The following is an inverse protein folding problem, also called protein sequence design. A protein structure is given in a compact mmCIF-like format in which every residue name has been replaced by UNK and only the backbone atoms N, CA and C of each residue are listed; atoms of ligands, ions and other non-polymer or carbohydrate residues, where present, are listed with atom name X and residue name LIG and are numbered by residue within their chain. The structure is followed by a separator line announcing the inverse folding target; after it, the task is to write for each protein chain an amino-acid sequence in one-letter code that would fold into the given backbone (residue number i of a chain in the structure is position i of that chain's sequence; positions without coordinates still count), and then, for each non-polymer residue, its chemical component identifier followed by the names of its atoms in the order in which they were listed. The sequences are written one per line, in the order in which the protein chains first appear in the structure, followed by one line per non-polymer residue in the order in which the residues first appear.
data_IF_890130138699
#
_entry.id   IF_890130138699
#
_cell.length_a   1.000
_cell.length_b   1.000
_cell.length_c   1.000
_cell.angle_alpha   90.00
_cell.angle_beta   90.00
_cell.angle_gamma   90.00
#
_symmetry.space_group_name_H-M   'P 1'
#
loop_
_entity.id
_entity.type
_entity.pdbx_description
1 polymer ?
#
# COMPACT_ATOMS: atom_id res chain seq x y z
N UNK A 1 -11.32 8.75 13.02
CA UNK A 1 -10.27 8.83 14.23
C UNK A 1 -9.20 7.47 13.66
N UNK A 2 -9.17 6.69 13.27
CA UNK A 2 -8.06 5.46 12.90
C UNK A 2 -7.27 6.47 11.53
N UNK A 3 -8.28 6.37 10.52
CA UNK A 3 -8.01 6.68 8.84
C UNK A 3 -7.35 8.76 9.73
N UNK A 4 -7.39 9.41 10.31
CA UNK A 4 -6.94 10.53 10.56
C UNK A 4 -6.30 10.71 11.41
N UNK A 5 -5.56 9.07 12.08
CA UNK A 5 -4.35 9.70 12.66
C UNK A 5 -3.33 8.76 11.90
N UNK A 6 -3.30 8.06 11.13
CA UNK A 6 -2.86 7.55 10.11
C UNK A 6 -2.13 8.97 8.86
N UNK A 7 -3.04 9.15 8.43
CA UNK A 7 -2.90 10.68 7.29
C UNK A 7 -1.86 11.48 8.35
N UNK A 8 -2.20 11.58 9.66
CA UNK A 8 -1.87 12.95 10.81
C UNK A 8 -0.34 12.29 11.18
N UNK A 9 0.29 10.86 11.19
CA UNK A 9 1.55 10.21 11.19
C UNK A 9 2.18 10.27 9.63
N UNK A 10 1.65 10.34 8.98
CA UNK A 10 2.43 10.42 7.52
C UNK A 10 2.76 11.75 7.42
N UNK A 11 1.98 12.83 7.33
CA UNK A 11 2.35 14.55 7.67
C UNK A 11 3.51 14.50 8.68
N UNK A 12 3.42 13.91 9.52
CA UNK A 12 4.48 14.45 10.75
C UNK A 12 5.58 13.50 10.20
N UNK A 13 5.88 12.30 9.79
CA UNK A 13 7.01 11.68 9.09
C UNK A 13 7.76 12.34 7.92
N UNK A 14 6.61 13.26 6.92
CA UNK A 14 7.38 14.05 6.16
C UNK A 14 7.85 15.35 6.75
N UNK A 15 7.07 15.79 8.10
CA UNK A 15 7.72 17.30 8.20
C UNK A 15 9.41 17.39 9.24
N UNK A 16 9.12 15.81 9.63
CA UNK A 16 10.40 15.42 10.71
C UNK A 16 11.69 15.58 10.09
N UNK A 17 12.45 16.17 10.43
CA UNK A 17 14.19 15.79 10.13
C UNK A 17 14.37 14.77 9.77
N UNK A 18 15.38 14.20 8.91
CA UNK A 18 15.43 12.93 7.94
C UNK A 18 16.62 12.49 8.70
N UNK A 19 16.54 11.14 9.67
CA UNK A 19 17.53 10.58 9.93
C UNK A 19 17.86 9.01 9.48
N UNK A 20 19.14 8.44 9.72
CA UNK A 20 19.61 7.60 8.96
C UNK A 20 20.88 6.98 9.73
N UNK A 21 20.54 6.00 9.94
CA UNK A 21 21.88 4.86 10.34
C UNK A 21 22.75 3.82 8.92
N UNK A 22 23.56 4.43 8.41
CA UNK A 22 24.18 3.55 7.58
C UNK A 22 25.08 2.07 8.64
N UNK A 23 24.23 1.10 7.90
CA UNK A 23 23.83 -0.25 8.66
C UNK A 23 25.96 -1.04 8.14
N UNK A 24 26.62 -0.44 7.44
CA UNK A 24 27.92 -0.57 6.52
C UNK A 24 27.31 -1.92 5.47
N UNK A 25 26.24 -2.44 5.85
CA UNK A 25 25.95 -3.24 4.02
C UNK A 25 25.62 -2.66 3.08
N UNK A 26 26.29 -3.19 1.86
CA UNK A 26 26.05 -2.79 1.01
C UNK A 26 25.31 -3.93 0.07
N UNK A 27 24.42 -3.81 -0.88
CA UNK A 27 23.65 -4.40 -1.49
C UNK A 27 23.84 -3.82 -3.16
N UNK A 28 24.37 -4.67 -4.01
CA UNK A 28 24.51 -5.07 -5.22
C UNK A 28 23.39 -4.44 -6.20
N UNK A 29 23.90 -3.26 -6.90
CA UNK A 29 22.61 -3.00 -7.85
C UNK A 29 22.26 -3.92 -8.74
N UNK A 30 20.88 -4.23 -8.88
CA UNK A 30 20.64 -5.42 -9.72
C UNK A 30 20.86 -5.47 -11.43
N UNK A 31 20.89 -4.23 -12.14
CA UNK A 31 21.72 -4.37 -13.24
C UNK A 31 23.13 -3.95 -13.70
N UNK A 32 23.97 -3.61 -12.11
CA UNK A 32 25.10 -3.05 -12.33
C UNK A 32 25.83 -3.62 -11.16
N UNK A 33 26.59 -4.49 -11.51
CA UNK A 33 27.31 -5.46 -10.46
C UNK A 33 28.54 -4.73 -9.67
N UNK A 34 29.15 -3.70 -10.66
CA UNK A 34 29.75 -2.94 -9.91
C UNK A 34 29.51 -1.65 -9.09
N UNK A 35 28.02 -1.50 -8.94
CA UNK A 35 27.34 -0.62 -7.97
C UNK A 35 26.94 -0.89 -6.77
N UNK A 36 27.79 -0.60 -5.72
CA UNK A 36 27.18 -1.08 -4.56
C UNK A 36 26.58 -0.28 -3.75
N UNK A 37 25.25 -0.02 -3.51
CA UNK A 37 24.67 0.50 -2.59
C UNK A 37 24.40 0.84 -1.60
N UNK A 38 24.42 1.74 -0.61
CA UNK A 38 24.84 1.76 0.85
C UNK A 38 23.28 1.51 1.40
N UNK A 39 23.36 0.52 2.33
CA UNK A 39 22.12 0.19 3.11
C UNK A 39 21.70 0.76 4.61
N UNK A 40 20.87 1.97 4.20
CA UNK A 40 20.36 2.54 5.48
C UNK A 40 18.87 2.00 6.42
N UNK A 41 19.35 2.19 7.58
CA UNK A 41 17.72 2.20 8.20
C UNK A 41 17.71 3.91 8.56
N UNK A 42 16.39 4.39 7.97
CA UNK A 42 15.82 5.70 7.97
C UNK A 42 14.66 5.73 8.22
N UNK A 43 13.73 6.42 9.44
CA UNK A 43 13.09 6.68 10.13
C UNK A 43 11.44 7.78 9.48
N UNK A 44 12.23 7.64 7.88
CA UNK A 44 10.76 8.21 7.03
C UNK A 44 10.34 6.88 6.22
N UNK A 45 10.96 5.81 6.07
CA UNK A 45 10.49 4.29 5.41
C UNK A 45 9.19 3.54 6.27
N UNK A 46 8.19 3.54 5.37
CA UNK A 46 7.28 2.97 6.31
C UNK A 46 7.40 1.33 5.66
N UNK A 47 7.22 0.40 7.05
CA UNK A 47 7.72 -1.10 6.97
C UNK A 47 6.28 -1.63 6.75
N UNK A 48 5.54 -1.06 6.52
CA UNK A 48 4.40 -1.64 5.34
C UNK A 48 4.51 -1.60 4.23
N UNK A 49 5.40 -0.69 3.33
CA UNK A 49 5.34 -0.69 2.25
C UNK A 49 5.88 -2.02 1.68
N UNK A 50 5.54 -2.18 0.74
CA UNK A 50 6.54 -3.46 -0.11
C UNK A 50 6.56 -4.51 0.75
N UNK A 51 8.12 -4.55 0.71
CA UNK A 51 8.65 -5.65 2.03
C UNK A 51 9.39 -4.78 3.16
N UNK A 52 9.33 -3.55 3.37
CA UNK A 52 9.67 -2.79 4.37
C UNK A 52 11.47 -2.43 3.90
N UNK A 53 11.75 -3.21 2.85
CA UNK A 53 13.51 -2.53 2.06
C UNK A 53 12.69 -1.80 0.42
N UNK A 54 13.30 -0.03 0.58
CA UNK A 54 12.97 0.37 -0.42
C UNK A 54 14.30 0.50 -1.06
N UNK A 55 14.28 0.54 -2.63
CA UNK A 55 15.12 1.20 -3.34
C UNK A 55 14.87 2.90 -3.57
N UNK A 56 16.28 3.40 -2.77
CA UNK A 56 15.35 5.39 -2.81
C UNK A 56 16.32 5.58 -4.22
N UNK A 57 15.31 6.50 -4.62
CA UNK A 57 15.07 7.07 -5.90
C UNK A 57 15.32 8.61 -5.76
N UNK A 58 16.29 9.68 -5.28
CA UNK A 58 16.33 10.81 -4.92
C UNK A 58 16.02 11.70 -5.79
N UNK A 59 16.60 11.33 -7.16
CA UNK A 59 16.53 11.97 -7.90
C UNK A 59 14.68 12.31 -8.38
N UNK A 60 13.57 11.68 -8.35
CA UNK A 60 12.43 11.58 -8.58
C UNK A 60 11.79 11.48 -7.58
N UNK A 61 12.27 11.24 -6.15
CA UNK A 61 11.26 11.44 -5.12
C UNK A 61 11.95 12.66 -4.15
N UNK A 62 11.33 13.38 -3.63
CA UNK A 62 11.87 14.34 -2.78
C UNK A 62 12.24 13.95 -1.16
N UNK A 63 11.96 13.12 -0.69
CA UNK A 63 11.78 12.86 0.59
C UNK A 63 13.26 12.12 0.26
N UNK A 64 13.35 10.98 -0.42
CA UNK A 64 14.74 10.52 -0.94
C UNK A 64 15.38 11.59 -1.27
N UNK A 65 15.75 12.80 -1.64
CA UNK A 65 16.50 13.75 -2.56
C UNK A 65 16.71 14.54 -0.86
N UNK A 66 15.63 14.53 -0.05
CA UNK A 66 16.18 15.12 1.20
C UNK A 66 17.18 14.55 2.15
N UNK A 67 16.65 13.41 1.99
CA UNK A 67 17.75 12.50 3.24
C UNK A 67 19.04 12.58 2.05
N UNK A 68 18.73 12.13 0.88
CA UNK A 68 20.46 12.06 0.12
C UNK A 68 21.06 12.83 0.89
N UNK A 69 20.60 14.26 0.50
CA UNK A 69 21.51 15.61 1.04
C UNK A 69 21.91 15.64 2.54
N UNK A 70 21.29 15.24 3.23
CA UNK A 70 21.30 15.05 4.85
C UNK A 70 22.29 14.06 5.02
N UNK A 71 22.58 12.82 4.06
CA UNK A 71 24.09 12.01 4.43
C UNK A 71 24.64 12.03 3.38
N UNK A 72 24.91 13.09 2.43
CA UNK A 72 26.01 13.39 1.62
C UNK A 72 25.80 12.32 0.81
N UNK A 73 24.67 11.70 0.29
CA UNK A 73 24.59 10.28 -0.66
C UNK A 73 24.62 10.92 -2.14
N UNK A 74 25.42 10.52 -3.32
CA UNK A 74 25.39 10.61 -4.55
C UNK A 74 23.73 10.51 -5.00
N UNK A 75 23.47 11.37 -6.12
CA UNK A 75 22.42 11.96 -6.59
C UNK A 75 22.34 11.36 -8.20
N UNK A 76 21.99 10.38 -8.97
CA UNK A 76 21.91 10.64 -10.30
C UNK A 76 20.69 10.71 -10.88
N UNK A 77 20.37 11.65 -11.57
CA UNK A 77 19.49 11.76 -12.63
C UNK A 77 19.15 10.43 -13.62
N UNK A 78 17.98 10.42 -13.85
CA UNK A 78 17.33 9.07 -14.69
C UNK A 78 16.44 9.10 -15.62
N UNK A 79 15.89 10.70 -15.37
CA UNK A 79 14.56 10.88 -16.40
C UNK A 79 14.94 12.60 -16.09
N UNK A 80 15.72 12.80 -17.86
CA UNK A 80 15.16 14.34 -18.20
C UNK A 80 14.37 14.23 -18.94
N UNK A 81 13.54 15.65 -17.90
CA UNK A 81 12.32 16.33 -18.29
C UNK A 81 12.84 17.30 -19.12
N UNK A 82 13.57 18.24 -19.35
CA UNK A 82 14.26 18.72 -20.49
C UNK A 82 14.08 20.49 -19.78
N UNK A 83 13.85 20.24 -18.13
CA UNK A 83 13.99 21.79 -17.23
C UNK A 83 15.08 22.09 -17.42
N UNK A 84 14.75 23.29 -16.89
CA UNK A 84 16.80 23.71 -15.81
C UNK A 84 16.47 23.36 -14.52
N UNK A 85 17.07 22.22 -14.56
CA UNK A 85 17.07 21.98 -12.75
C UNK A 85 18.56 21.85 -12.59
N UNK A 86 19.10 22.99 -11.92
CA UNK A 86 20.62 22.71 -11.77
C UNK A 86 20.62 22.59 -10.50
N UNK A 87 22.13 21.28 -10.23
CA UNK A 87 22.26 20.90 -9.32
C UNK A 87 22.59 21.14 -7.74
N UNK A 88 23.00 22.56 -7.76
CA UNK A 88 22.90 23.48 -6.02
C UNK A 88 21.02 23.58 -6.14
N UNK A 89 20.13 23.75 -6.70
CA UNK A 89 19.22 23.96 -6.59
C UNK A 89 18.02 22.68 -6.66
N UNK A 90 18.88 21.50 -7.16
CA UNK A 90 17.35 20.30 -7.75
C UNK A 90 16.38 19.92 -6.58
N UNK A 91 14.91 20.29 -7.40
CA UNK A 91 14.16 19.20 -6.76
C UNK A 91 13.72 18.15 -7.44
N UNK A 92 13.41 17.13 -6.56
CA UNK A 92 12.95 15.61 -7.13
C UNK A 92 12.26 15.65 -8.62
N UNK A 93 12.36 15.36 -9.61
CA UNK A 93 11.31 15.45 -10.76
C UNK A 93 10.03 14.35 -10.66
N UNK A 94 9.16 14.55 -11.03
CA UNK A 94 7.99 13.36 -11.23
C UNK A 94 7.41 13.42 -12.28
N UNK A 95 8.42 14.11 -13.07
CA UNK A 95 7.40 14.13 -14.45
C UNK A 95 7.80 13.17 -15.70
N UNK A 96 7.04 12.95 -16.79
CA UNK A 96 7.53 12.10 -17.81
C UNK A 96 8.75 12.73 -18.30
N UNK A 97 9.79 12.08 -19.31
CA UNK A 97 10.84 12.63 -19.44
C UNK A 97 11.46 11.28 -20.42
N UNK A 98 13.03 11.60 -21.02
CA UNK A 98 13.36 10.43 -21.55
C UNK A 98 14.03 9.85 -20.44
N UNK A 99 14.48 8.80 -20.29
CA UNK A 99 15.66 7.85 -19.75
C UNK A 99 17.30 8.39 -20.00
N UNK A 100 17.83 8.76 -18.75
CA UNK A 100 19.08 9.25 -19.38
C UNK A 100 19.77 7.85 -18.12
N UNK A 101 21.21 7.71 -18.07
CA UNK A 101 21.89 7.60 -17.19
C UNK A 101 21.63 5.99 -16.62
N UNK A 102 20.95 5.13 -17.90
CA UNK A 102 20.05 4.06 -17.09
C UNK A 102 20.22 3.02 -18.30
N UNK A 103 21.23 2.98 -19.14
CA UNK A 103 22.30 2.11 -19.93
C UNK A 103 20.72 1.32 -20.64
N UNK A 104 21.06 0.02 -20.98
CA UNK A 104 19.74 0.12 -21.98
C UNK A 104 18.15 0.50 -22.41
N UNK A 105 17.67 1.41 -21.23
CA UNK A 105 16.76 2.22 -20.82
C UNK A 105 16.88 3.77 -21.57
N UNK A 106 18.01 3.93 -21.43
CA UNK A 106 18.31 5.44 -22.16
C UNK A 106 17.79 5.65 -23.74
N UNK A 107 17.06 7.05 -23.64
CA UNK A 107 16.39 6.94 -24.58
C UNK A 107 15.30 6.73 -24.98
N UNK A 108 14.42 6.02 -23.95
CA UNK A 108 13.44 5.87 -23.88
C UNK A 108 12.49 6.70 -23.41
N UNK A 109 11.41 7.23 -23.74
CA UNK A 109 10.16 8.20 -23.75
C UNK A 109 8.83 7.99 -22.64
N UNK A 110 8.76 6.63 -22.51
CA UNK A 110 7.61 6.08 -22.11
C UNK A 110 8.07 5.23 -21.14
N UNK A 111 7.11 5.64 -19.70
CA UNK A 111 6.90 4.92 -18.54
C UNK A 111 6.92 3.57 -18.01
N UNK A 112 5.98 2.94 -19.08
CA UNK A 112 5.26 1.99 -19.15
C UNK A 112 5.85 0.70 -19.63
N UNK A 113 7.07 1.12 -20.37
CA UNK A 113 7.67 0.69 -21.87
C UNK A 113 9.20 0.25 -20.42
N UNK A 114 9.69 1.44 -19.89
CA UNK A 114 10.85 0.98 -18.84
C UNK A 114 10.25 0.00 -17.86
N UNK A 115 9.16 -0.05 -17.37
CA UNK A 115 9.11 -1.00 -16.31
C UNK A 115 8.87 -1.98 -16.90
N UNK A 116 8.15 -2.46 -18.31
CA UNK A 116 8.05 -3.82 -19.00
C UNK A 116 9.38 -4.72 -19.20
N UNK A 117 10.34 -3.58 -19.92
CA UNK A 117 12.04 -4.29 -19.81
C UNK A 117 12.44 -4.48 -18.76
N UNK A 118 11.92 -3.77 -17.56
CA UNK A 118 12.56 -4.18 -16.34
C UNK A 118 12.44 -5.38 -15.54
N UNK A 119 10.61 -5.06 -15.63
CA UNK A 119 10.03 -6.33 -15.23
C UNK A 119 10.66 -8.26 -15.83
N UNK A 120 10.67 -7.49 -17.57
CA UNK A 120 11.28 -8.59 -18.50
C UNK A 120 12.46 -8.99 -18.16
N UNK A 121 13.41 -8.54 -17.97
CA UNK A 121 14.85 -8.95 -17.41
C UNK A 121 14.88 -9.44 -15.80
N UNK A 122 14.15 -8.83 -15.52
CA UNK A 122 14.27 -10.04 -13.93
C UNK A 122 13.80 -11.23 -13.77
N UNK A 123 12.41 -10.97 -14.73
CA UNK A 123 11.94 -12.20 -15.14
C UNK A 123 12.85 -13.20 -15.33
N UNK A 124 13.68 -12.75 -16.78
CA UNK A 124 14.81 -13.33 -17.38
C UNK A 124 15.61 -14.60 -16.91
N UNK A 125 16.48 -13.61 -15.42
CA UNK A 125 17.27 -13.65 -14.54
C UNK A 125 16.64 -14.75 -13.41
N UNK A 126 15.32 -14.86 -13.31
CA UNK A 126 15.09 -15.39 -12.27
C UNK A 126 14.68 -14.72 -10.86
N UNK A 127 14.97 -13.17 -11.18
CA UNK A 127 15.37 -12.96 -9.92
C UNK A 127 14.00 -11.39 -9.43
N UNK A 128 12.96 -11.63 -10.38
CA UNK A 128 11.56 -11.04 -9.92
C UNK A 128 11.04 -11.48 -10.82
N UNK A 129 10.07 -11.20 -10.47
CA UNK A 129 7.88 -11.47 -11.26
C UNK A 129 7.29 -9.71 -11.51
N UNK A 130 6.56 -9.96 -12.57
CA UNK A 130 5.58 -8.67 -12.30
C UNK A 130 4.41 -8.83 -11.29
N UNK A 131 4.32 -7.69 -11.12
CA UNK A 131 3.22 -8.07 -9.68
C UNK A 131 2.32 -6.89 -9.83
N UNK A 132 1.03 -7.04 -9.87
CA UNK A 132 0.06 -6.11 -10.25
C UNK A 132 -0.97 -5.88 -8.56
N UNK A 133 -0.47 -4.77 -7.97
CA UNK A 133 -1.00 -4.17 -6.57
C UNK A 133 -1.96 -3.65 -6.47
N UNK A 134 -3.21 -4.12 -5.90
CA UNK A 134 -4.23 -2.94 -6.31
C UNK A 134 -4.53 -2.11 -5.04
N UNK A 135 -4.63 -0.83 -5.10
CA UNK A 135 -4.61 0.13 -4.22
C UNK A 135 -6.09 0.40 -3.73
N UNK A 136 -6.99 -0.16 -3.57
CA UNK A 136 -8.08 -0.24 -3.08
C UNK A 136 -8.21 -0.29 -1.33
N UNK A 137 -9.12 0.82 -1.16
CA UNK A 137 -8.76 1.16 0.66
C UNK A 137 -10.35 0.79 0.74
N UNK A 138 -10.16 -0.25 1.60
CA UNK A 138 -11.44 -0.44 2.35
C UNK A 138 -12.41 0.45 2.62
N UNK A 139 -12.26 1.06 2.98
CA UNK A 139 -13.58 2.23 3.89
C UNK A 139 -14.56 2.64 2.86
N UNK A 140 -14.21 2.52 1.69
CA UNK A 140 -14.90 2.38 0.36
C UNK A 140 -16.34 1.35 0.54
N UNK A 141 -15.98 0.52 0.82
CA UNK A 141 -17.31 -0.43 0.66
C UNK A 141 -17.80 -0.72 1.67
N UNK A 142 -16.90 -0.96 3.04
CA UNK A 142 -17.43 -1.17 4.60
C UNK A 142 -17.65 0.18 5.24
N UNK A 143 -19.19 -0.49 6.11
CA UNK A 143 -19.83 0.66 7.00
C UNK A 143 -20.50 0.09 7.95
N UNK A 144 -19.94 0.88 8.95
CA UNK A 144 -20.87 0.17 10.33
C UNK A 144 -21.89 1.27 10.51
N UNK A 145 -22.75 0.75 9.56
CA UNK A 145 -24.29 1.28 9.37
C UNK A 145 -25.19 0.35 9.80
N UNK A 146 -26.29 0.63 9.69
CA UNK A 146 -27.84 0.29 9.70
C UNK A 146 -28.49 -0.47 8.53
N UNK A 147 -28.34 0.40 7.83
CA UNK A 147 -28.50 0.80 6.43
C UNK A 147 -27.40 0.26 4.75
N UNK A 148 -28.17 -0.11 3.58
CA UNK A 148 -27.32 -0.59 2.76
C UNK A 148 -27.43 -2.40 2.58
N UNK A 149 -26.69 -3.13 1.66
CA UNK A 149 -26.85 -3.97 1.96
C UNK A 149 -25.16 -4.68 2.69
N UNK A 150 -25.81 -6.28 3.52
CA UNK A 150 -25.33 -6.61 4.64
C UNK A 150 -24.09 -7.46 3.96
N UNK A 151 -22.74 -7.27 4.20
CA UNK A 151 -21.49 -7.64 3.63
C UNK A 151 -21.85 -9.84 3.82
N UNK A 152 -21.94 -10.10 2.81
CA UNK A 152 -22.59 -11.57 2.42
C UNK A 152 -21.13 -12.64 2.73
N UNK A 153 -20.45 -12.46 3.86
CA UNK A 153 -19.51 -12.96 4.76
C UNK A 153 -19.70 -13.57 5.97
N UNK A 154 -19.48 -14.77 6.65
CA UNK A 154 -19.37 -15.49 7.71
C UNK A 154 -18.35 -15.50 8.13
N UNK A 155 -17.97 -15.19 9.36
CA UNK A 155 -16.83 -15.28 10.08
C UNK A 155 -16.87 -16.76 10.94
N UNK A 156 -16.18 -17.75 10.16
CA UNK A 156 -15.82 -19.21 11.00
C UNK A 156 -14.63 -19.43 12.13
N UNK A 157 -14.44 -19.67 13.64
CA UNK A 157 -12.89 -20.06 14.18
C UNK A 157 -12.43 -20.92 13.37
N UNK A 158 -13.41 -22.19 12.53
CA UNK A 158 -12.40 -22.85 12.17
C UNK A 158 -12.00 -22.69 10.47
N UNK A 159 -13.00 -22.46 9.59
CA UNK A 159 -12.79 -21.99 8.08
C UNK A 159 -12.52 -20.95 8.32
N UNK A 160 -12.08 -19.80 8.75
CA UNK A 160 -12.67 -18.43 8.61
C UNK A 160 -13.21 -17.99 7.95
N UNK A 161 -13.16 -17.17 6.48
CA UNK A 161 -13.79 -16.02 6.16
C UNK A 161 -14.57 -16.79 5.47
N UNK A 162 -15.85 -17.09 5.44
CA UNK A 162 -17.13 -18.26 4.22
C UNK A 162 -18.13 -17.46 3.60
N UNK A 163 -18.26 -17.53 1.95
CA UNK A 163 -19.08 -16.65 1.50
C UNK A 163 -20.32 -17.09 2.06
N UNK A 164 -21.56 -16.36 2.00
CA UNK A 164 -23.31 -16.86 2.05
C UNK A 164 -23.49 -17.79 1.15
N UNK A 165 -23.87 -19.05 1.27
CA UNK A 165 -24.61 -19.65 0.06
C UNK A 165 -25.06 -18.95 -1.14
N UNK A 166 -25.17 -18.95 -1.87
CA UNK A 166 -26.05 -18.13 -3.23
C UNK A 166 -27.67 -18.49 -2.98
N UNK A 167 -27.77 -19.65 -2.34
CA UNK A 167 -29.61 -20.22 -2.00
C UNK A 167 -29.71 -19.26 -0.30
N UNK A 168 -29.47 -18.58 0.46
CA UNK A 168 -29.01 -18.07 0.98
C UNK A 168 -29.17 -16.66 0.74
N UNK A 169 -29.27 -16.09 -0.47
CA UNK A 169 -28.90 -14.41 -0.76
C UNK A 169 -30.51 -14.09 -1.33
N UNK A 170 -30.72 -13.18 -1.15
CA UNK A 170 -29.99 -11.78 -0.36
C UNK A 170 -29.46 -12.06 1.23
N UNK A 171 -28.79 -11.44 1.63
CA UNK A 171 -28.63 -11.12 3.05
C UNK A 171 -29.93 -10.13 3.79
N UNK A 172 -30.82 -10.02 4.43
CA UNK A 172 -31.83 -8.99 4.46
C UNK A 172 -31.26 -8.62 6.19
N UNK A 173 -31.39 -7.23 6.03
CA UNK A 173 -31.17 -6.58 7.29
C UNK A 173 -32.23 -7.19 8.50
N UNK A 174 -31.85 -7.26 9.91
CA UNK A 174 -32.39 -7.47 10.79
C UNK A 174 -33.38 -5.99 11.66
N UNK A 175 -34.66 -6.52 11.80
CA UNK A 175 -35.36 -5.28 12.14
C UNK A 175 -35.06 -4.91 13.52
N UNK A 176 -34.35 -3.51 14.02
CA UNK A 176 -33.76 -2.86 14.79
C UNK A 176 -34.61 -1.67 15.03
N UNK A 177 -35.18 -0.76 16.09
CA UNK A 177 -35.92 -0.47 16.98
C UNK A 177 -35.18 0.80 17.54
N UNK A 178 -35.58 1.52 17.96
CA UNK A 178 -35.15 2.44 18.73
C UNK A 178 -33.70 2.38 19.66
N UNK A 179 -33.70 2.39 20.51
CA UNK A 179 -32.38 2.28 21.58
C UNK A 179 -31.44 1.24 20.52
N UNK A 180 -31.73 0.64 19.96
CA UNK A 180 -30.74 -0.53 19.09
C UNK A 180 -29.82 -0.18 18.14
N UNK A 181 -30.88 1.58 17.08
CA UNK A 181 -30.14 2.07 16.72
C UNK A 181 -28.99 3.35 17.11
N UNK A 182 -29.00 3.35 18.00
CA UNK A 182 -28.57 4.55 18.59
C UNK A 182 -26.40 3.84 18.47
N UNK A 183 -26.01 5.18 18.16
CA UNK A 183 -24.44 4.88 17.53
C UNK A 183 -24.09 4.42 19.52
N UNK A 184 -23.08 3.19 19.11
CA UNK A 184 -22.14 3.05 20.45
C UNK A 184 -20.97 2.84 19.91
N UNK A 185 -20.49 2.85 19.09
CA UNK A 185 -18.94 2.85 18.72
C UNK A 185 -18.86 1.74 17.56
N UNK A 186 -19.87 0.64 17.64
CA UNK A 186 -19.91 -0.24 16.54
C UNK A 186 -20.88 -0.34 16.37
N UNK A 187 -20.81 -1.10 15.24
CA UNK A 187 -22.07 -1.71 13.77
C UNK A 187 -23.41 -1.88 14.96
N UNK A 188 -24.32 -1.46 15.13
CA UNK A 188 -25.90 -1.23 14.95
C UNK A 188 -26.57 -3.18 14.98
N UNK A 189 -25.81 -3.59 13.96
CA UNK A 189 -26.06 -4.98 13.56
C UNK A 189 -24.91 -6.15 14.80
N UNK A 190 -24.14 -6.02 14.61
CA UNK A 190 -23.73 -6.24 15.99
C UNK A 190 -24.20 -6.94 17.56
N UNK A 191 -25.67 -5.95 17.65
CA UNK A 191 -26.12 -5.86 18.93
C UNK A 191 -27.48 -7.38 18.72
N UNK A 192 -27.58 -7.41 16.76
CA UNK A 192 -28.78 -8.23 16.76
C UNK A 192 -28.43 -10.27 16.85
N UNK A 193 -28.03 -10.05 18.24
CA UNK A 193 -27.49 -11.71 18.44
C UNK A 193 -28.06 -12.86 17.36
N UNK A 194 -29.48 -12.75 17.23
CA UNK A 194 -30.22 -13.86 16.34
C UNK A 194 -29.64 -13.79 15.20
N UNK A 195 -29.56 -12.73 14.92
CA UNK A 195 -29.17 -12.54 13.65
C UNK A 195 -27.18 -12.85 13.18
N UNK A 196 -26.47 -12.30 13.95
CA UNK A 196 -25.28 -12.20 13.94
C UNK A 196 -24.48 -14.06 13.97
N UNK A 197 -25.60 -14.39 15.00
CA UNK A 197 -24.84 -15.97 15.34
C UNK A 197 -25.35 -17.20 14.52
N UNK A 198 -24.79 -17.65 13.49
CA UNK A 198 -25.43 -18.37 12.57
C UNK A 198 -24.09 -19.82 12.42
N UNK A 199 -24.78 -20.89 12.02
CA UNK A 199 -23.71 -22.09 11.40
C UNK A 199 -22.90 -21.44 10.60
N UNK A 200 -21.90 -22.33 10.24
CA UNK A 200 -20.80 -22.39 9.34
C UNK A 200 -21.04 -22.97 8.06
N UNK A 201 -21.67 -22.47 7.01
CA UNK A 201 -21.89 -22.82 5.65
C UNK A 201 -20.85 -24.18 5.31
N UNK A 202 -19.94 -24.64 5.85
CA UNK A 202 -18.78 -25.58 5.72
C UNK A 202 -18.66 -26.38 6.79
N UNK A 203 -18.23 -26.27 7.84
CA UNK A 203 -18.11 -27.16 8.97
C UNK A 203 -19.43 -27.53 9.56
N UNK A 204 -20.72 -26.71 9.55
CA UNK A 204 -21.91 -26.58 10.77
C UNK A 204 -21.66 -26.33 12.21
N UNK A 205 -20.09 -25.59 12.53
CA UNK A 205 -19.75 -24.75 14.01
C UNK A 205 -20.75 -23.52 14.02
N UNK A 206 -20.33 -23.06 15.40
CA UNK A 206 -20.94 -21.88 15.49
C UNK A 206 -19.80 -20.78 14.83
N UNK A 207 -20.37 -19.92 14.28
CA UNK A 207 -19.93 -18.44 13.37
C UNK A 207 -21.01 -17.68 13.67
N UNK A 208 -20.29 -16.55 12.58
CA UNK A 208 -20.99 -14.87 13.00
C UNK A 208 -20.95 -14.32 11.75
N UNK A 209 -22.03 -13.57 11.25
CA UNK A 209 -22.27 -13.28 10.53
C UNK A 209 -21.42 -12.19 10.17
N UNK A 210 -20.82 -10.90 9.12
CA UNK A 210 -20.27 -9.41 8.97
C UNK A 210 -21.14 -9.04 9.72
N UNK A 211 -20.76 -7.86 10.62
CA UNK A 211 -22.12 -6.88 10.91
C UNK A 211 -21.71 -5.39 9.89
N UNK A 212 -21.23 -5.40 8.94
CA UNK A 212 -20.59 -4.57 7.81
C UNK A 212 -22.02 -4.54 6.87
N UNK A 213 -21.95 -3.29 6.10
CA UNK A 213 -22.68 -2.91 5.66
C UNK A 213 -22.09 -2.64 4.06
N UNK A 214 -22.23 -2.62 2.80
CA UNK A 214 -21.59 -2.33 1.86
C UNK A 214 -22.62 -1.12 1.31
N UNK A 215 -21.75 0.46 1.12
CA UNK A 215 -21.90 1.36 0.67
C UNK A 215 -21.44 1.91 -1.16
#
# INVERSE_FOLDING_TARGET
KLADSKVGLIKAIEAAEKLGYDTGIRAVHPFDKEWALPVYVANFILMEYGTGAIMAVPAHDQRDLDFARVMGLPVRRVIDTGEDNPEESWVATTGDGVYVNSAELDGLTDKASGIRVIIERLEAQGRGSGAVNFRLRDWLISRQRYWGPPIPIIHCPVDGEVPVPEDQLPVTLPMLRGADLKPQGTSPLGGATDWVNVACPTCGGPATRDTDTMD
#
